data_IF_557484979943
#
_entry.id   IF_557484979943
#
_cell.length_a   1.000
_cell.length_b   1.000
_cell.length_c   1.000
_cell.angle_alpha   90.00
_cell.angle_beta   90.00
_cell.angle_gamma   90.00
#
_symmetry.space_group_name_H-M   'P 1'
#
loop_
_entity.id
_entity.type
_entity.pdbx_description
1 polymer ?
#
# COMPACT_ATOMS: atom_id res chain seq x y z
N UNK A 1 -31.53 -1.15 -59.14
CA UNK A 1 -30.95 -0.72 -60.44
C UNK A 1 -29.45 -0.43 -59.47
N UNK A 2 -28.31 -1.29 -58.64
CA UNK A 2 -27.31 -1.84 -59.51
C UNK A 2 -26.54 -0.41 -60.21
N UNK A 3 -24.96 -0.17 -59.53
CA UNK A 3 -24.24 0.16 -60.48
C UNK A 3 -22.90 -0.34 -59.11
N UNK A 4 -22.32 -1.58 -59.67
CA UNK A 4 -21.38 -1.98 -58.94
C UNK A 4 -19.76 -1.27 -59.58
N UNK A 5 -18.66 -1.02 -58.38
CA UNK A 5 -17.75 -0.87 -58.84
C UNK A 5 -16.48 -1.74 -58.80
N UNK A 6 -16.14 -2.84 -59.76
CA UNK A 6 -15.23 -3.69 -59.23
C UNK A 6 -13.69 -2.70 -59.32
N UNK A 7 -12.81 -3.66 -58.40
CA UNK A 7 -11.64 -3.55 -58.67
C UNK A 7 -10.77 -4.36 -58.85
N UNK A 8 -10.03 -4.03 -59.89
CA UNK A 8 -9.05 -5.18 -60.25
C UNK A 8 -7.95 -5.51 -59.82
N UNK A 9 -7.38 -6.80 -59.80
CA UNK A 9 -6.08 -7.32 -58.68
C UNK A 9 -5.15 -7.53 -59.78
N UNK A 10 -4.23 -7.07 -59.29
CA UNK A 10 -2.37 -6.88 -60.36
C UNK A 10 -2.19 -8.07 -59.09
N UNK A 11 -0.92 -9.02 -59.89
CA UNK A 11 0.08 -10.42 -59.08
C UNK A 11 0.94 -9.51 -58.72
N UNK A 12 1.24 -10.00 -57.15
CA UNK A 12 2.33 -9.85 -57.24
C UNK A 12 3.33 -10.49 -56.83
N UNK A 13 4.65 -10.39 -57.58
CA UNK A 13 5.91 -11.27 -57.56
C UNK A 13 6.30 -11.28 -56.09
N UNK A 14 6.90 -12.53 -55.91
CA UNK A 14 7.40 -13.51 -54.49
C UNK A 14 8.91 -11.97 -54.31
N UNK A 15 8.60 -11.71 -52.95
CA UNK A 15 10.12 -11.43 -52.37
C UNK A 15 10.82 -12.33 -51.68
N UNK A 16 12.39 -12.45 -51.81
CA UNK A 16 13.31 -13.83 -51.38
C UNK A 16 13.02 -13.59 -49.88
N UNK A 17 13.48 -14.78 -49.12
CA UNK A 17 13.37 -15.48 -47.70
C UNK A 17 14.23 -14.42 -46.63
N UNK A 18 14.61 -13.91 -45.62
CA UNK A 18 15.90 -13.68 -45.03
C UNK A 18 16.59 -15.13 -44.49
N UNK A 19 17.25 -15.17 -45.02
CA UNK A 19 18.54 -16.36 -43.91
C UNK A 19 18.65 -16.00 -42.46
N UNK A 20 18.18 -16.80 -41.75
CA UNK A 20 18.94 -16.71 -40.00
C UNK A 20 19.82 -16.90 -39.63
N UNK A 21 21.08 -16.12 -39.15
CA UNK A 21 22.52 -15.97 -38.68
C UNK A 21 22.71 -17.06 -37.41
N UNK A 22 23.74 -17.94 -37.60
CA UNK A 22 23.76 -19.25 -36.68
C UNK A 22 24.37 -18.66 -35.36
N UNK A 23 24.20 -19.05 -34.59
CA UNK A 23 24.38 -18.36 -33.02
C UNK A 23 26.26 -18.67 -32.59
N UNK A 24 26.64 -17.90 -31.65
CA UNK A 24 28.24 -17.86 -31.56
C UNK A 24 27.77 -18.78 -30.00
N UNK A 25 28.68 -19.46 -29.81
CA UNK A 25 28.81 -19.80 -28.28
C UNK A 25 29.15 -18.86 -27.35
N UNK A 26 28.62 -19.00 -25.88
CA UNK A 26 29.15 -17.58 -25.12
C UNK A 26 30.57 -18.01 -24.56
N UNK A 27 31.49 -16.94 -24.61
CA UNK A 27 33.10 -17.74 -23.63
C UNK A 27 33.04 -17.94 -22.17
N UNK A 28 33.75 -18.44 -21.33
CA UNK A 28 33.35 -18.67 -19.93
C UNK A 28 34.36 -17.77 -19.18
N UNK A 29 33.35 -17.09 -17.99
CA UNK A 29 33.97 -16.29 -17.18
C UNK A 29 35.38 -16.39 -16.36
N UNK A 30 35.90 -15.04 -15.87
CA UNK A 30 37.13 -15.26 -15.99
C UNK A 30 37.35 -16.14 -14.45
N UNK A 31 38.50 -16.21 -13.68
CA UNK A 31 38.91 -16.71 -12.43
C UNK A 31 39.14 -15.36 -10.74
N UNK A 32 38.70 -15.87 -9.70
CA UNK A 32 38.78 -14.59 -9.21
C UNK A 32 39.63 -14.50 -8.37
N UNK A 33 39.79 -13.48 -7.84
CA UNK A 33 40.89 -12.72 -7.04
C UNK A 33 41.52 -13.54 -5.78
N UNK A 34 42.77 -13.39 -5.40
CA UNK A 34 43.22 -14.02 -4.52
C UNK A 34 43.18 -13.36 -3.17
N UNK A 35 43.16 -13.89 -1.70
CA UNK A 35 43.02 -13.30 -0.53
C UNK A 35 44.45 -12.42 -0.20
N UNK A 36 43.88 -11.42 0.65
CA UNK A 36 45.45 -10.41 0.77
C UNK A 36 45.72 -10.65 2.38
N UNK A 37 46.31 -11.88 2.82
CA UNK A 37 47.46 -11.76 4.28
C UNK A 37 47.96 -10.11 5.12
N UNK A 38 47.85 -10.57 6.45
CA UNK A 38 48.40 -9.51 7.31
C UNK A 38 49.41 -8.78 7.53
N UNK A 39 49.48 -7.89 7.81
CA UNK A 39 50.45 -7.07 8.15
C UNK A 39 50.44 -6.01 9.23
N UNK A 40 50.80 -6.75 10.58
CA UNK A 40 51.32 -5.68 11.71
C UNK A 40 52.45 -4.85 12.22
N UNK A 41 52.24 -3.50 12.65
CA UNK A 41 53.52 -3.14 13.18
C UNK A 41 53.10 -2.48 14.72
N UNK A 42 54.28 -3.12 15.03
CA UNK A 42 54.11 -2.23 17.00
C UNK A 42 54.76 -1.11 16.30
N UNK A 43 54.92 0.16 17.99
CA UNK A 43 55.69 0.62 18.57
C UNK A 43 55.50 2.46 18.60
N UNK A 44 55.58 2.47 20.04
CA UNK A 44 55.62 3.95 20.65
C UNK A 44 55.11 4.83 20.80
N UNK A 45 53.93 4.95 22.03
CA UNK A 45 54.93 5.66 23.46
C UNK A 45 54.73 6.98 24.14
N UNK A 46 54.41 6.90 24.78
CA UNK A 46 54.42 8.18 25.30
C UNK A 46 53.91 8.09 26.67
N UNK A 47 54.37 8.45 27.95
CA UNK A 47 53.98 7.98 29.32
C UNK A 47 53.50 9.89 29.83
N UNK A 48 52.18 10.07 30.49
CA UNK A 48 52.11 10.82 31.18
C UNK A 48 50.98 10.46 32.41
N UNK A 49 51.92 9.90 33.30
CA UNK A 49 51.16 10.09 34.81
C UNK A 49 49.60 10.05 35.08
N UNK A 50 49.07 9.57 35.81
CA UNK A 50 48.21 9.94 37.25
C UNK A 50 48.36 8.39 38.25
N UNK A 51 49.04 9.12 39.65
CA UNK A 51 48.70 8.17 40.53
C UNK A 51 48.49 9.03 41.84
N UNK A 52 47.87 8.54 42.89
CA UNK A 52 47.21 9.04 43.80
C UNK A 52 45.94 9.85 43.67
N UNK A 53 44.88 9.63 44.56
CA UNK A 53 44.67 9.50 45.98
C UNK A 53 43.52 8.71 46.06
N UNK A 54 43.18 7.19 46.81
CA UNK A 54 42.05 7.03 47.44
C UNK A 54 41.80 7.58 48.72
N UNK A 55 40.51 7.97 49.31
CA UNK A 55 39.68 8.44 50.45
C UNK A 55 39.10 9.71 50.49
N UNK A 56 38.15 9.96 51.21
CA UNK A 56 37.15 10.88 51.30
C UNK A 56 36.85 12.00 50.60
N UNK A 57 35.73 11.68 50.36
CA UNK A 57 34.36 12.61 50.25
C UNK A 57 33.10 11.55 50.62
N UNK A 58 32.58 12.25 51.60
CA UNK A 58 31.18 11.51 52.43
C UNK A 58 29.83 11.73 51.88
N UNK A 59 29.24 10.81 51.30
CA UNK A 59 27.86 11.19 51.60
C UNK A 59 27.04 12.20 51.01
N UNK A 60 26.51 12.59 49.76
CA UNK A 60 25.62 13.15 48.95
C UNK A 60 24.89 12.15 48.23
N UNK A 61 23.29 12.22 48.41
CA UNK A 61 22.12 10.88 47.99
C UNK A 61 22.23 10.81 46.75
N UNK A 62 22.38 9.33 46.15
CA UNK A 62 21.95 9.63 44.98
C UNK A 62 20.57 9.58 44.65
N UNK A 63 20.20 10.96 44.13
CA UNK A 63 19.03 10.93 44.04
C UNK A 63 18.58 12.47 43.67
N UNK A 64 18.96 12.93 42.64
CA UNK A 64 18.68 13.80 41.75
C UNK A 64 20.02 13.78 40.88
N UNK A 65 19.49 12.81 39.81
CA UNK A 65 20.25 13.38 38.25
C UNK A 65 18.83 12.14 36.97
N UNK A 66 18.22 11.44 37.73
CA UNK A 66 17.24 10.99 36.63
C UNK A 66 16.00 11.64 36.16
N UNK A 67 16.14 12.89 34.95
CA UNK A 67 14.94 13.97 34.68
C UNK A 67 14.45 12.89 34.09
N UNK A 68 13.12 12.41 34.55
CA UNK A 68 11.93 11.36 34.40
C UNK A 68 11.95 12.15 32.64
N UNK A 69 12.00 11.59 31.90
CA UNK A 69 11.15 11.36 30.76
C UNK A 69 10.47 10.39 30.92
N UNK A 70 9.14 10.12 31.64
CA UNK A 70 8.17 9.25 31.52
C UNK A 70 7.62 9.56 30.23
N UNK A 71 8.49 8.84 29.59
CA UNK A 71 6.90 8.71 28.06
C UNK A 71 5.85 7.71 28.79
N UNK A 72 5.22 8.99 28.90
CA UNK A 72 3.34 8.20 28.79
C UNK A 72 3.64 7.18 27.69
N UNK A 73 3.55 6.22 28.28
CA UNK A 73 3.34 4.71 27.29
C UNK A 73 1.78 4.92 26.82
N UNK A 74 2.05 5.39 25.13
CA UNK A 74 0.68 5.48 24.23
C UNK A 74 -0.19 4.20 24.05
N UNK A 75 -1.27 4.23 24.01
CA UNK A 75 -2.36 2.87 24.08
C UNK A 75 -1.87 2.33 22.47
N UNK A 76 -1.78 1.09 22.23
CA UNK A 76 -1.66 0.63 21.27
C UNK A 76 -2.86 -0.53 21.37
N UNK A 77 -3.86 -0.61 21.85
CA UNK A 77 -4.57 -1.72 21.98
C UNK A 77 -5.61 -0.83 20.91
N UNK A 78 -6.36 -1.66 19.94
CA UNK A 78 -7.99 -1.21 18.96
C UNK A 78 -8.85 -0.47 20.35
N UNK A 79 -9.23 0.45 20.11
CA UNK A 79 -10.78 0.90 20.76
C UNK A 79 -12.12 0.01 20.68
N UNK A 80 -12.83 0.07 21.65
CA UNK A 80 -13.77 -0.64 21.51
C UNK A 80 -15.08 -0.38 20.65
N UNK A 81 -15.89 -1.55 20.40
CA UNK A 81 -16.04 -1.07 18.95
C UNK A 81 -17.40 0.49 19.40
N UNK A 82 -17.98 1.03 18.19
CA UNK A 82 -18.50 2.07 18.90
C UNK A 82 -19.40 2.14 17.10
N UNK A 83 -20.63 2.27 17.59
CA UNK A 83 -21.63 2.50 16.38
C UNK A 83 -21.83 4.10 15.89
N UNK A 84 -22.23 4.22 14.65
CA UNK A 84 -22.30 5.56 13.68
C UNK A 84 -23.17 6.05 14.97
N UNK A 85 -23.10 7.51 14.88
CA UNK A 85 -24.66 8.31 15.62
C UNK A 85 -25.52 8.46 13.66
N UNK A 86 -24.41 8.73 12.97
CA UNK A 86 -24.76 9.41 11.70
C UNK A 86 -24.91 8.80 10.64
N UNK A 87 -25.20 8.25 9.56
CA UNK A 87 -25.19 7.77 8.14
C UNK A 87 -25.88 7.79 7.14
N UNK A 88 -25.68 7.65 5.74
CA UNK A 88 -26.23 8.20 4.75
C UNK A 88 -25.50 8.56 3.38
N UNK A 89 -26.22 8.90 2.39
CA UNK A 89 -25.74 8.50 1.05
C UNK A 89 -25.55 9.87 0.26
N UNK A 90 -24.49 10.20 0.34
CA UNK A 90 -24.14 11.56 -0.13
C UNK A 90 -23.96 11.40 -2.42
N UNK A 91 -24.44 12.23 -2.98
CA UNK A 91 -24.94 12.34 -4.50
C UNK A 91 -23.36 13.18 -4.54
N UNK A 92 -22.39 12.80 -5.20
CA UNK A 92 -21.59 13.40 -5.63
C UNK A 92 -21.30 13.56 -7.63
N UNK A 93 -21.99 12.87 -7.84
CA UNK A 93 -22.12 12.86 -9.46
C UNK A 93 -23.62 12.29 -10.23
N UNK A 94 -23.97 13.14 -11.28
CA UNK A 94 -24.61 12.18 -12.23
C UNK A 94 -24.76 10.70 -11.58
N UNK A 95 -24.09 10.06 -11.89
CA UNK A 95 -23.69 8.34 -11.94
C UNK A 95 -23.72 8.23 -10.71
N UNK A 96 -23.05 8.70 -9.36
CA UNK A 96 -22.40 8.09 -8.14
C UNK A 96 -23.16 8.47 -6.88
N UNK A 97 -23.32 7.29 -5.68
CA UNK A 97 -23.98 8.20 -4.66
C UNK A 97 -22.89 7.48 -3.67
N UNK A 98 -22.43 8.15 -2.69
CA UNK A 98 -21.14 7.65 -1.67
C UNK A 98 -21.88 7.30 -0.07
N UNK A 99 -21.72 5.78 0.14
CA UNK A 99 -22.13 6.10 1.72
C UNK A 99 -20.98 5.93 2.44
N UNK A 100 -21.74 7.43 3.31
CA UNK A 100 -20.87 7.99 4.32
C UNK A 100 -21.15 7.52 5.69
N UNK A 101 -20.25 7.42 6.89
CA UNK A 101 -20.81 7.30 8.11
C UNK A 101 -20.41 8.10 9.00
N UNK A 102 -20.60 8.56 10.25
CA UNK A 102 -19.94 9.45 11.22
C UNK A 102 -20.31 8.69 12.76
N UNK A 103 -19.05 8.68 13.79
CA UNK A 103 -18.73 7.83 14.53
C UNK A 103 -17.94 8.56 15.69
N UNK A 104 -18.09 7.97 16.96
CA UNK A 104 -17.11 8.85 17.79
C UNK A 104 -17.68 10.27 18.27
N UNK A 105 -17.51 11.34 18.90
CA UNK A 105 -17.59 12.25 19.26
C UNK A 105 -18.00 13.61 18.21
N UNK A 106 -19.40 13.58 17.99
CA UNK A 106 -19.47 14.61 16.94
C UNK A 106 -19.21 15.87 17.01
N UNK A 107 -18.48 16.55 17.98
CA UNK A 107 -17.74 17.64 18.25
C UNK A 107 -16.11 17.37 18.63
N UNK A 108 -15.61 16.73 18.23
CA UNK A 108 -14.31 16.29 17.93
C UNK A 108 -13.16 16.52 17.46
N UNK A 109 -12.66 16.11 17.43
CA UNK A 109 -11.53 16.73 15.90
C UNK A 109 -11.77 15.56 14.85
N UNK A 110 -12.21 16.75 13.22
CA UNK A 110 -12.69 15.54 12.59
C UNK A 110 -11.10 14.65 12.14
N UNK A 111 -11.60 13.12 12.08
CA UNK A 111 -10.55 12.41 11.07
C UNK A 111 -11.92 11.44 9.79
N UNK A 112 -10.77 11.57 8.50
CA UNK A 112 -11.53 10.70 7.62
C UNK A 112 -10.81 9.39 7.46
N UNK A 113 -11.34 8.14 7.26
CA UNK A 113 -10.67 7.17 6.98
C UNK A 113 -10.63 6.32 5.63
N UNK A 114 -9.91 5.99 4.57
CA UNK A 114 -9.51 5.43 3.48
C UNK A 114 -9.37 4.11 3.59
N UNK A 115 -10.30 3.41 3.30
CA UNK A 115 -10.32 2.21 2.87
C UNK A 115 -9.26 1.50 2.13
N UNK A 116 -8.19 0.66 1.68
CA UNK A 116 -7.49 0.19 0.97
C UNK A 116 -8.27 -0.29 -0.24
N UNK A 117 -8.01 -1.26 -0.85
CA UNK A 117 -7.71 -2.04 -2.18
C UNK A 117 -6.92 -1.38 -3.58
N UNK A 118 -8.27 -0.90 -4.30
CA UNK A 118 -9.31 0.09 -4.40
C UNK A 118 -10.57 -1.02 -4.25
N UNK A 119 -11.87 -0.61 -4.02
CA UNK A 119 -12.96 -1.40 -4.41
C UNK A 119 -13.13 -2.40 -3.22
N UNK A 120 -12.75 -2.29 -1.78
CA UNK A 120 -12.49 -2.98 -0.64
C UNK A 120 -13.74 -2.71 0.41
N UNK A 121 -14.01 -0.98 0.16
CA UNK A 121 -15.33 -0.52 1.41
C UNK A 121 -14.34 -1.00 2.88
N UNK A 122 -15.82 -0.10 3.65
CA UNK A 122 -15.32 0.42 5.04
C UNK A 122 -15.85 -0.78 6.02
N UNK A 123 -15.34 -1.02 7.24
CA UNK A 123 -16.21 -2.09 8.48
C UNK A 123 -16.01 -1.66 9.50
N UNK A 124 -17.06 -1.80 10.37
CA UNK A 124 -16.85 -1.73 11.82
C UNK A 124 -16.16 -1.69 13.02
N UNK A 125 -14.90 -2.37 12.04
CA UNK A 125 -13.15 -2.68 12.87
C UNK A 125 -12.22 -1.24 12.73
N UNK A 126 -13.02 -0.69 11.22
CA UNK A 126 -11.89 0.82 11.36
C UNK A 126 -12.36 1.66 12.14
N UNK A 127 -13.54 1.80 12.30
CA UNK A 127 -13.60 2.89 13.55
C UNK A 127 -12.71 2.69 14.98
N UNK A 128 -12.08 1.38 14.94
CA UNK A 128 -11.53 0.83 16.41
C UNK A 128 -10.48 1.43 16.66
N UNK A 129 -9.56 2.21 15.09
CA UNK A 129 -8.44 3.10 15.69
C UNK A 129 -8.32 4.28 15.78
N UNK A 130 -9.33 4.65 16.16
CA UNK A 130 -9.34 6.28 16.91
C UNK A 130 -10.42 6.68 18.11
N UNK A 131 -9.65 7.53 19.08
CA UNK A 131 -10.47 8.03 19.95
C UNK A 131 -11.71 8.08 19.95
N UNK A 132 -12.77 7.85 20.61
CA UNK A 132 -14.04 8.03 19.83
C UNK A 132 -14.90 9.01 20.75
N UNK A 133 -13.65 9.25 22.44
CA UNK A 133 -14.15 10.27 23.02
C UNK A 133 -13.35 11.84 22.17
N UNK A 134 -12.28 11.31 21.26
CA UNK A 134 -11.88 12.54 21.16
C UNK A 134 -11.95 13.36 19.39
N UNK A 135 -12.15 11.52 18.62
CA UNK A 135 -12.36 12.14 17.33
C UNK A 135 -13.78 12.32 16.84
N UNK A 136 -14.22 13.04 15.70
CA UNK A 136 -14.99 12.68 14.91
C UNK A 136 -14.70 11.73 13.78
N UNK A 137 -15.71 10.43 13.82
CA UNK A 137 -14.48 9.42 12.74
C UNK A 137 -15.23 9.43 11.47
N UNK A 138 -15.17 9.86 10.47
CA UNK A 138 -15.78 9.72 9.72
C UNK A 138 -15.34 8.85 8.59
N UNK A 139 -15.86 7.58 8.10
CA UNK A 139 -15.93 7.00 7.31
C UNK A 139 -17.12 6.92 5.80
N UNK A 140 -16.27 6.59 5.06
CA UNK A 140 -16.82 6.54 3.57
C UNK A 140 -16.52 5.41 2.72
N UNK A 141 -17.26 5.04 1.62
CA UNK A 141 -17.06 3.67 0.94
C UNK A 141 -17.05 4.32 -0.16
N UNK A 142 -15.85 3.96 -1.16
CA UNK A 142 -14.92 4.69 -2.60
C UNK A 142 -16.36 4.42 -3.29
N UNK A 143 -16.05 5.02 -4.53
CA UNK A 143 -17.23 4.44 -5.48
C UNK A 143 -17.01 3.73 -5.83
N UNK A 144 -18.43 2.97 -6.03
CA UNK A 144 -18.56 1.42 -6.68
C UNK A 144 -18.25 0.59 -5.26
N UNK A 145 -17.73 0.83 -4.47
CA UNK A 145 -17.00 0.15 -3.37
C UNK A 145 -17.92 -0.63 -2.45
N UNK A 146 -18.22 -0.73 -1.50
CA UNK A 146 -19.04 -1.38 -0.44
C UNK A 146 -20.50 -1.16 -0.50
N UNK A 147 -21.16 -0.44 0.10
CA UNK A 147 -22.25 0.16 -0.13
C UNK A 147 -23.05 1.11 -0.82
N UNK A 148 -21.33 1.93 -1.83
CA UNK A 148 -21.75 3.17 -2.70
C UNK A 148 -22.78 2.36 -3.98
N UNK A 149 -22.86 3.30 -4.43
CA UNK A 149 -23.55 2.78 -5.68
C UNK A 149 -23.36 4.04 -6.80
N UNK A 150 -23.31 3.46 -8.12
CA UNK A 150 -23.46 1.74 -8.67
C UNK A 150 -22.41 0.92 -8.44
N UNK A 151 -22.88 -0.20 -8.00
CA UNK A 151 -21.99 -1.38 -6.82
C UNK A 151 -20.68 -1.63 -8.14
N UNK A 152 -19.91 -2.24 -7.94
CA UNK A 152 -18.50 -2.27 -9.07
C UNK A 152 -18.43 -1.21 -10.83
N UNK A 153 -19.15 -0.01 -10.37
CA UNK A 153 -19.31 0.70 -11.51
C UNK A 153 -17.50 1.54 -11.80
N UNK A 154 -16.80 1.50 -12.61
CA UNK A 154 -15.94 2.01 -13.33
C UNK A 154 -15.85 3.68 -14.50
N UNK A 155 -17.11 3.81 -14.54
CA UNK A 155 -17.13 5.61 -14.49
C UNK A 155 -17.41 6.03 -14.08
N UNK A 156 -16.50 7.29 -14.55
CA UNK A 156 -15.68 8.33 -13.42
C UNK A 156 -15.58 8.19 -11.93
N UNK A 157 -14.66 6.55 -11.85
CA UNK A 157 -14.31 6.03 -10.95
C UNK A 157 -12.18 6.24 -10.73
N UNK A 158 -11.66 7.87 -10.62
CA UNK A 158 -10.56 8.30 -10.39
C UNK A 158 -10.14 8.74 -9.07
N UNK A 159 -8.95 9.20 -9.27
CA UNK A 159 -8.24 8.93 -7.63
C UNK A 159 -8.41 9.98 -7.06
N UNK A 160 -8.96 11.22 -7.31
CA UNK A 160 -8.94 12.40 -6.18
C UNK A 160 -9.69 12.44 -5.38
N UNK A 161 -9.30 12.22 -4.02
CA UNK A 161 -9.87 12.78 -2.48
C UNK A 161 -9.49 12.01 -1.21
N UNK A 162 -8.86 12.74 -0.31
CA UNK A 162 -9.09 12.81 1.32
C UNK A 162 -8.31 11.98 2.15
N UNK A 163 -8.09 11.89 3.44
CA UNK A 163 -6.93 11.03 4.06
C UNK A 163 -6.88 10.65 6.19
N UNK A 164 -6.89 9.15 5.80
CA UNK A 164 -6.14 8.43 6.67
C UNK A 164 -6.05 6.82 5.92
N UNK A 165 -4.75 6.44 5.65
CA UNK A 165 -4.94 5.49 4.34
C UNK A 165 -3.62 4.55 4.54
N UNK A 166 -4.29 3.42 4.32
CA UNK A 166 -3.53 2.15 4.15
C UNK A 166 -3.31 1.32 2.82
N UNK A 167 -2.85 0.67 2.61
CA UNK A 167 -2.62 0.50 0.80
C UNK A 167 -2.78 1.34 -0.26
N UNK A 168 -3.83 0.92 -0.95
CA UNK A 168 -4.43 1.97 -1.88
C UNK A 168 -5.09 3.16 -1.09
N UNK A 169 -5.29 3.02 0.21
CA UNK A 169 -5.45 4.35 0.58
C UNK A 169 -4.39 5.26 0.74
N UNK A 170 -3.05 4.50 1.01
CA UNK A 170 -1.89 5.98 1.27
C UNK A 170 -1.67 6.21 0.09
N UNK A 171 -2.05 5.87 -1.43
CA UNK A 171 -1.84 6.10 -2.51
C UNK A 171 -2.63 7.43 -2.72
N UNK A 172 -4.04 7.06 -2.17
CA UNK A 172 -5.50 7.80 -2.27
C UNK A 172 -4.67 9.45 -1.33
N UNK A 173 -4.35 8.98 0.19
CA UNK A 173 -3.84 9.92 0.63
C UNK A 173 -2.87 10.80 0.27
N UNK A 174 -2.33 10.21 -0.61
CA UNK A 174 -0.82 10.82 -0.32
C UNK A 174 -1.45 11.99 -1.81
N UNK A 175 -2.04 11.45 -2.69
CA UNK A 175 -2.13 12.50 -3.54
C UNK A 175 -3.61 13.51 -3.52
N UNK A 176 -4.44 13.52 -2.51
CA UNK A 176 -5.01 14.56 -2.47
C UNK A 176 -4.31 15.32 -0.94
N UNK A 177 -3.26 14.91 -0.15
CA UNK A 177 -2.73 16.12 0.49
C UNK A 177 -1.58 16.67 -0.30
N UNK A 178 -1.17 16.34 -1.55
CA UNK A 178 -0.14 16.94 -2.43
C UNK A 178 -1.06 17.51 -3.75
N UNK A 179 -2.31 17.84 -3.46
CA UNK A 179 -3.27 18.65 -4.27
C UNK A 179 -4.11 19.76 -3.15
N UNK A 180 -4.29 19.37 -2.07
CA UNK A 180 -4.67 20.00 -1.07
C UNK A 180 -4.38 20.15 0.40
N UNK A 181 -2.86 20.83 0.23
CA UNK A 181 -2.13 20.95 1.37
C UNK A 181 -2.62 21.32 2.93
N UNK A 182 -3.22 22.74 2.69
CA UNK A 182 -3.80 23.40 3.29
C UNK A 182 -5.02 22.79 3.99
N UNK A 183 -5.55 21.52 3.52
CA UNK A 183 -6.84 20.47 4.19
C UNK A 183 -6.51 19.69 4.91
N UNK A 184 -5.26 19.35 5.29
CA UNK A 184 -4.43 18.31 6.58
C UNK A 184 -3.71 18.60 7.13
N UNK A 185 -4.31 17.90 8.67
CA UNK A 185 -4.12 18.27 9.66
C UNK A 185 -2.55 17.68 10.02
N UNK A 186 -2.90 16.18 9.54
CA UNK A 186 -1.73 14.93 10.13
C UNK A 186 -2.38 14.10 9.26
N UNK A 187 -1.56 13.13 9.03
CA UNK A 187 -1.36 12.00 8.17
C UNK A 187 -1.09 10.44 9.04
N UNK A 188 -1.48 9.54 8.82
CA UNK A 188 -1.03 8.36 9.23
C UNK A 188 -1.06 7.29 7.80
N UNK A 189 -0.51 6.74 7.68
CA UNK A 189 0.08 5.77 6.03
C UNK A 189 0.73 4.07 7.00
N UNK A 190 0.06 3.34 5.76
CA UNK A 190 0.39 2.46 6.20
C UNK A 190 0.43 1.13 4.61
N UNK A 191 1.52 0.31 5.02
CA UNK A 191 1.48 -0.57 3.76
C UNK A 191 1.47 0.23 2.58
N UNK A 192 3.08 1.34 2.29
CA UNK A 192 2.83 2.86 1.24
C UNK A 192 2.53 1.90 -0.41
N UNK A 193 1.69 2.17 -0.58
CA UNK A 193 1.68 2.02 -2.23
C UNK A 193 1.63 3.28 -2.92
N UNK A 194 2.82 3.01 -3.94
CA UNK A 194 2.78 4.26 -4.67
C UNK A 194 2.68 4.24 -6.06
N UNK A 195 2.04 3.05 -6.23
CA UNK A 195 1.94 2.84 -7.92
C UNK A 195 2.30 2.53 -8.88
N UNK A 196 3.79 2.68 -8.56
CA UNK A 196 5.14 2.27 -9.75
C UNK A 196 4.87 0.75 -9.86
N UNK A 197 5.42 0.82 -11.49
CA UNK A 197 5.15 -0.30 -12.09
C UNK A 197 6.24 -1.37 -11.60
N UNK A 198 7.10 -1.01 -10.70
CA UNK A 198 7.66 -2.21 -10.31
C UNK A 198 7.26 -2.65 -8.71
N UNK A 199 5.87 -2.20 -8.76
CA UNK A 199 4.98 -2.67 -7.70
C UNK A 199 4.20 -3.43 -8.17
N UNK A 200 3.28 -3.31 -9.19
CA UNK A 200 2.31 -3.56 -10.00
C UNK A 200 2.98 -5.27 -10.34
N UNK A 201 4.48 -5.05 -11.13
CA UNK A 201 5.31 -5.92 -11.32
C UNK A 201 5.70 -7.22 -10.10
N UNK A 202 5.80 -6.33 -9.59
CA UNK A 202 6.08 -7.36 -8.05
C UNK A 202 4.98 -8.17 -7.77
N UNK A 203 3.84 -7.58 -7.88
CA UNK A 203 2.59 -8.55 -7.18
C UNK A 203 1.86 -9.55 -8.31
N UNK A 204 1.74 -8.78 -9.18
CA UNK A 204 1.04 -9.10 -10.32
C UNK A 204 1.61 -10.28 -11.37
N UNK A 205 3.02 -9.81 -11.59
CA UNK A 205 3.77 -10.42 -12.68
C UNK A 205 4.64 -11.26 -11.86
N UNK A 206 4.56 -12.19 -11.03
CA UNK A 206 5.21 -13.09 -10.62
C UNK A 206 6.13 -12.75 -9.75
N UNK A 207 6.41 -11.80 -9.18
CA UNK A 207 7.66 -11.40 -7.96
C UNK A 207 7.32 -12.01 -6.87
N UNK A 208 6.04 -11.80 -6.33
CA UNK A 208 5.83 -12.40 -5.13
C UNK A 208 5.27 -13.54 -5.18
N UNK A 209 5.12 -14.32 -6.07
CA UNK A 209 4.90 -16.09 -6.30
C UNK A 209 6.16 -16.84 -6.26
N UNK A 210 7.13 -15.98 -6.10
CA UNK A 210 8.63 -16.74 -5.08
C UNK A 210 8.48 -17.18 -3.61
N UNK A 211 7.37 -16.56 -3.23
CA UNK A 211 7.03 -16.71 -2.01
C UNK A 211 5.59 -17.17 -1.96
N UNK A 212 4.42 -17.18 -2.66
CA UNK A 212 3.15 -18.13 -2.66
C UNK A 212 3.14 -18.41 -3.75
N UNK A 213 4.03 -20.00 -4.33
CA UNK A 213 3.75 -20.66 -5.44
C UNK A 213 2.53 -21.27 -5.78
N UNK A 214 1.90 -21.68 -4.34
CA UNK A 214 0.71 -22.19 -4.69
C UNK A 214 -0.48 -21.58 -4.42
N UNK A 215 -0.68 -20.16 -3.64
CA UNK A 215 -1.81 -19.02 -4.27
C UNK A 215 -1.29 -18.63 -5.53
N UNK A 216 -0.32 -18.48 -6.43
CA UNK A 216 -0.37 -18.07 -7.27
C UNK A 216 -0.43 -18.80 -8.67
N UNK A 217 -0.33 -20.02 -8.81
CA UNK A 217 -0.89 -21.40 -9.51
C UNK A 217 -2.21 -21.23 -9.73
N UNK A 218 -3.20 -20.82 -8.94
CA UNK A 218 -4.50 -20.67 -9.51
C UNK A 218 -4.78 -19.29 -10.25
N UNK A 219 -3.72 -18.15 -9.78
CA UNK A 219 -4.03 -16.46 -10.24
C UNK A 219 -3.34 -17.32 -12.00
N UNK A 220 -2.71 -17.61 -11.63
CA UNK A 220 -1.90 -17.75 -13.41
C UNK A 220 -2.62 -18.50 -14.10
N UNK A 221 -2.67 -19.45 -13.73
CA UNK A 221 -3.36 -20.58 -14.74
C UNK A 221 -4.72 -20.68 -15.44
N UNK A 222 -5.39 -19.63 -14.69
CA UNK A 222 -6.75 -19.37 -15.17
C UNK A 222 -6.69 -18.24 -16.61
N UNK A 223 -5.27 -17.86 -16.77
CA UNK A 223 -4.89 -17.06 -18.19
C UNK A 223 -3.88 -17.87 -19.18
N UNK A 224 -4.17 -18.02 -20.03
CA UNK A 224 -3.69 -19.04 -21.19
C UNK A 224 -2.45 -18.73 -21.48
N UNK A 225 -1.70 -19.71 -21.12
CA UNK A 225 -0.28 -19.51 -21.76
C UNK A 225 0.55 -18.23 -22.83
N UNK A 226 -0.43 -18.37 -23.44
CA UNK A 226 -0.17 -17.32 -24.49
C UNK A 226 -0.46 -15.58 -24.30
N UNK A 227 -1.40 -15.24 -23.41
CA UNK A 227 -1.67 -14.20 -22.73
C UNK A 227 -0.58 -13.86 -21.33
N UNK A 228 0.10 -14.92 -20.84
CA UNK A 228 0.93 -14.57 -19.75
C UNK A 228 2.45 -13.65 -19.67
N UNK A 229 1.90 -12.38 -20.94
CA UNK A 229 3.32 -11.61 -20.45
C UNK A 229 2.88 -10.39 -20.10
N UNK A 230 1.49 -10.73 -19.78
CA UNK A 230 0.72 -8.69 -18.75
C UNK A 230 -0.20 -9.55 -18.36
N UNK A 231 -0.29 -10.18 -16.89
CA UNK A 231 -1.43 -10.71 -16.20
C UNK A 231 -2.25 -9.91 -15.86
N UNK A 232 -1.56 -8.20 -15.85
CA UNK A 232 -2.95 -7.17 -15.17
C UNK A 232 -3.89 -6.88 -15.99
N UNK A 233 -3.49 -6.40 -17.55
CA UNK A 233 -4.16 -6.90 -19.16
C UNK A 233 -4.93 -7.76 -19.18
N UNK A 234 -4.57 -9.17 -18.99
CA UNK A 234 -5.29 -10.65 -19.23
C UNK A 234 -6.04 -10.80 -18.71
N UNK A 235 -6.13 -10.12 -17.50
CA UNK A 235 -7.06 -10.04 -16.32
C UNK A 235 -8.60 -8.88 -17.04
N UNK A 236 -7.69 -7.67 -17.25
CA UNK A 236 -8.49 -6.37 -17.70
C UNK A 236 -9.75 -6.96 -18.77
N UNK A 237 -9.46 -7.66 -19.37
CA UNK A 237 -9.63 -8.30 -20.40
C UNK A 237 -11.37 -9.50 -20.19
N UNK A 238 -10.81 -10.02 -19.33
CA UNK A 238 -11.88 -10.71 -18.37
C UNK A 238 -13.02 -9.97 -17.30
N UNK A 239 -12.19 -9.29 -17.06
CA UNK A 239 -12.94 -8.46 -15.83
C UNK A 239 -13.60 -7.44 -16.57
N UNK A 240 -13.88 -7.32 -18.01
CA UNK A 240 -14.88 -6.13 -18.40
C UNK A 240 -15.36 -6.91 -19.63
N UNK A 241 -15.22 -8.15 -18.95
CA UNK A 241 -16.36 -9.53 -20.53
C UNK A 241 -17.54 -9.19 -20.44
N UNK A 242 -18.62 -9.04 -21.42
CA UNK A 242 -20.00 -9.42 -21.19
C UNK A 242 -20.08 -10.29 -20.82
N UNK A 243 -19.93 -11.46 -20.74
CA UNK A 243 -19.76 -13.09 -19.80
C UNK A 243 -19.79 -13.23 -18.71
N UNK A 244 -21.16 -12.84 -17.64
CA UNK A 244 -20.83 -12.86 -16.34
C UNK A 244 -19.96 -14.01 -15.70
N UNK A 245 -19.84 -15.03 -16.46
CA UNK A 245 -19.68 -16.26 -16.11
C UNK A 245 -18.08 -16.35 -15.65
N UNK A 246 -17.19 -15.96 -16.92
CA UNK A 246 -15.89 -15.20 -17.18
C UNK A 246 -15.45 -13.93 -16.15
N UNK A 247 -16.40 -13.39 -16.23
CA UNK A 247 -16.09 -12.17 -15.18
C UNK A 247 -16.08 -12.40 -14.03
N UNK A 248 -17.28 -13.00 -13.23
CA UNK A 248 -17.19 -13.57 -11.74
C UNK A 248 -15.80 -14.40 -11.63
N UNK A 249 -15.35 -15.44 -12.26
CA UNK A 249 -14.29 -16.79 -12.19
C UNK A 249 -13.24 -15.68 -12.18
N UNK A 250 -12.82 -14.83 -12.99
CA UNK A 250 -11.94 -13.88 -13.04
C UNK A 250 -11.79 -13.37 -11.87
N UNK A 251 -12.68 -12.73 -11.33
CA UNK A 251 -12.52 -11.53 -10.11
C UNK A 251 -12.37 -12.35 -8.66
N UNK A 252 -12.70 -13.73 -8.59
CA UNK A 252 -12.50 -14.41 -7.88
C UNK A 252 -11.25 -14.62 -7.91
N UNK A 253 -10.46 -14.81 -8.65
CA UNK A 253 -9.19 -15.78 -8.86
C UNK A 253 -8.19 -14.28 -8.56
N UNK A 254 -8.14 -13.68 -8.93
CA UNK A 254 -7.92 -12.48 -8.59
C UNK A 254 -7.92 -11.74 -7.06
N UNK A 255 -8.94 -11.89 -6.46
CA UNK A 255 -9.60 -11.18 -4.91
C UNK A 255 -8.93 -12.70 -4.25
N UNK A 256 -8.67 -13.54 -4.59
CA UNK A 256 -8.54 -14.69 -3.47
C UNK A 256 -6.89 -14.72 -3.71
N UNK A 257 -6.01 -14.27 -4.34
CA UNK A 257 -4.46 -13.92 -4.47
C UNK A 257 -4.27 -13.18 -3.67
N UNK A 258 -5.05 -11.73 -3.74
CA UNK A 258 -4.83 -10.55 -2.69
C UNK A 258 -5.07 -11.66 -1.20
N UNK A 259 -5.60 -11.97 -1.31
CA UNK A 259 -6.75 -12.52 0.52
C UNK A 259 -5.47 -13.66 1.19
N UNK A 260 -5.34 -14.20 0.39
CA UNK A 260 -4.00 -15.39 0.69
C UNK A 260 -2.73 -14.79 0.93
N UNK A 261 -2.43 -13.45 0.66
CA UNK A 261 -1.28 -13.21 0.68
C UNK A 261 -0.90 -11.55 1.57
N UNK A 262 -2.12 -11.10 1.72
CA UNK A 262 -2.50 -9.70 2.65
C UNK A 262 -1.82 -9.71 4.40
N UNK A 263 -1.44 -11.26 4.98
CA UNK A 263 -1.14 -11.53 6.06
C UNK A 263 0.56 -12.32 6.44
N UNK A 264 1.02 -11.99 7.48
CA UNK A 264 2.44 -12.67 7.19
C UNK A 264 2.23 -14.45 7.62
N UNK A 265 1.33 -14.12 8.15
CA UNK A 265 0.54 -15.93 8.91
C UNK A 265 -1.33 -15.57 7.67
N UNK A 266 -1.52 -16.59 7.30
CA UNK A 266 -2.51 -16.53 6.26
C UNK A 266 -3.79 -16.71 7.13
N UNK A 267 -4.75 -15.73 7.16
CA UNK A 267 -5.55 -14.90 7.58
C UNK A 267 -7.15 -16.02 7.03
N UNK A 268 -7.56 -17.19 7.33
CA UNK A 268 -8.56 -17.59 7.08
C UNK A 268 -9.95 -16.97 7.01
N UNK A 269 -10.01 -16.23 8.01
CA UNK A 269 -11.20 -15.04 7.88
C UNK A 269 -11.13 -13.87 6.51
N UNK A 270 -10.35 -13.32 6.47
CA UNK A 270 -9.79 -12.69 5.27
C UNK A 270 -10.22 -13.77 3.86
N UNK A 271 -9.50 -14.74 3.82
CA UNK A 271 -9.50 -15.61 2.79
C UNK A 271 -11.17 -16.01 2.60
N UNK A 272 -11.78 -16.28 3.60
CA UNK A 272 -13.22 -16.10 3.07
C UNK A 272 -13.74 -15.29 2.24
N UNK A 273 -13.24 -14.26 3.18
CA UNK A 273 -13.76 -12.73 2.53
C UNK A 273 -14.16 -12.85 0.48
N UNK A 274 -13.04 -13.39 0.36
CA UNK A 274 -12.08 -13.24 -1.34
C UNK A 274 -13.30 -14.80 -1.73
N UNK A 275 -14.07 -15.24 -1.22
CA UNK A 275 -15.41 -16.28 -1.37
C UNK A 275 -16.45 -15.42 -1.93
N UNK A 276 -16.78 -14.31 -1.57
CA UNK A 276 -17.91 -13.81 -1.87
C UNK A 276 -18.20 -13.09 -3.13
N UNK A 277 -18.80 -13.37 -4.34
CA UNK A 277 -18.67 -12.96 -5.45
C UNK A 277 -18.95 -11.67 -5.72
N UNK A 278 -19.72 -10.51 -4.57
CA UNK A 278 -20.08 -9.43 -4.69
C UNK A 278 -19.09 -8.59 -4.34
N UNK A 279 -18.44 -8.72 -3.24
CA UNK A 279 -17.18 -8.38 -3.00
C UNK A 279 -15.57 -8.61 -4.00
N UNK A 280 -15.59 -9.63 -4.39
CA UNK A 280 -14.79 -10.32 -5.13
C UNK A 280 -14.69 -9.63 -6.88
N UNK A 281 -16.08 -9.63 -7.25
CA UNK A 281 -16.31 -8.71 -8.60
C UNK A 281 -16.31 -7.01 -8.05
N UNK A 282 -16.52 -6.37 -7.41
CA UNK A 282 -16.19 -5.17 -7.12
C UNK A 282 -14.76 -4.68 -6.81
N UNK A 283 -14.02 -5.54 -6.04
CA UNK A 283 -12.90 -5.64 -5.74
C UNK A 283 -11.88 -5.55 -7.03
N UNK A 284 -12.04 -6.76 -7.61
CA UNK A 284 -10.77 -6.95 -8.38
C UNK A 284 -11.56 -6.43 -9.96
N UNK A 285 -12.35 -5.77 -10.19
CA UNK A 285 -13.17 -4.58 -11.07
C UNK A 285 -12.38 -3.83 -11.15
N UNK A 286 -12.77 -2.97 -9.81
CA UNK A 286 -12.24 -1.75 -9.66
C UNK A 286 -10.25 -1.49 -9.64
N UNK A 287 -9.74 -2.25 -8.58
CA UNK A 287 -8.53 -2.96 -8.46
C UNK A 287 -7.74 -3.04 -9.96
N UNK A 288 -8.64 -3.88 -10.77
CA UNK A 288 -7.59 -3.52 -12.01
C UNK A 288 -7.47 -2.71 -13.06
N UNK A 289 -9.01 -2.08 -12.81
CA UNK A 289 -8.96 -0.82 -13.37
C UNK A 289 -7.71 0.47 -13.34
N UNK A 290 -8.03 0.69 -11.90
CA UNK A 290 -7.06 1.11 -11.19
C UNK A 290 -5.72 1.28 -12.36
N UNK A 291 -5.14 -0.36 -12.28
CA UNK A 291 -3.77 -0.50 -12.65
C UNK A 291 -3.62 -0.22 -13.65
N UNK A 292 -4.51 -0.85 -14.48
CA UNK A 292 -4.47 -0.72 -16.44
C UNK A 292 -4.19 0.88 -16.44
N UNK A 293 -4.96 1.54 -15.94
CA UNK A 293 -4.68 3.28 -16.10
C UNK A 293 -3.40 3.70 -15.43
N UNK A 294 -2.89 2.99 -14.97
CA UNK A 294 -1.37 3.38 -13.78
C UNK A 294 -1.79 4.81 -12.94
N UNK A 295 -3.07 4.38 -12.09
CA UNK A 295 -3.49 5.01 -10.97
C UNK A 295 -3.87 6.34 -11.35
N UNK A 296 -4.02 6.42 -12.49
CA UNK A 296 -4.40 7.96 -13.31
C UNK A 296 -3.30 8.75 -13.19
N UNK A 297 -2.47 8.42 -12.42
CA UNK A 297 -1.12 9.39 -12.30
C UNK A 297 -0.64 10.01 -13.09
N UNK A 298 0.14 10.71 -13.43
CA UNK A 298 0.67 11.88 -14.64
C UNK A 298 2.03 10.98 -14.58
N UNK A 299 2.65 10.43 -13.85
CA UNK A 299 4.19 9.85 -13.83
C UNK A 299 4.13 8.69 -13.34
N UNK A 300 5.02 7.35 -13.34
CA UNK A 300 5.68 6.34 -12.78
C UNK A 300 6.04 7.14 -11.48
N UNK A 301 6.41 8.11 -11.05
CA UNK A 301 7.34 8.36 -9.73
C UNK A 301 6.37 9.49 -9.38
N UNK A 302 5.45 9.77 -9.32
CA UNK A 302 4.43 11.04 -9.43
C UNK A 302 4.32 11.54 -7.58
N UNK A 303 3.80 10.37 -6.62
CA UNK A 303 3.72 10.63 -5.52
C UNK A 303 4.76 10.81 -4.37
N UNK A 304 6.19 10.48 -5.37
CA UNK A 304 7.38 10.85 -4.53
C UNK A 304 8.16 11.28 -4.91
N UNK A 305 7.55 12.56 -6.30
CA UNK A 305 8.44 13.66 -7.13
C UNK A 305 7.61 14.84 -6.36
N UNK A 306 6.46 14.67 -5.48
CA UNK A 306 5.41 15.83 -5.30
C UNK A 306 5.43 15.87 -3.67
N UNK A 307 6.55 14.94 -3.09
CA UNK A 307 6.19 14.85 -2.00
C UNK A 307 6.74 16.50 -0.78
N UNK A 308 7.59 16.84 -1.67
CA UNK A 308 8.13 18.16 -1.12
C UNK A 308 7.11 19.11 -0.65
N UNK A 309 5.20 19.12 -1.43
CA UNK A 309 3.97 20.14 -0.76
C UNK A 309 4.02 19.71 0.17
N UNK A 310 3.90 18.55 0.72
CA UNK A 310 3.23 17.75 1.93
C UNK A 310 4.58 17.84 3.18
N UNK A 311 6.04 17.93 3.11
CA UNK A 311 6.65 17.75 4.16
C UNK A 311 6.52 18.54 5.48
N UNK A 312 5.67 19.65 5.21
CA UNK A 312 5.31 20.53 6.63
C UNK A 312 4.49 19.62 7.12
N UNK A 313 3.40 18.44 6.88
CA UNK A 313 2.78 18.05 7.45
C UNK A 313 3.05 16.96 8.23
N UNK A 314 2.65 16.99 9.73
CA UNK A 314 2.77 15.71 10.82
C UNK A 314 2.27 14.38 10.48
N UNK A 315 3.27 13.56 9.95
CA UNK A 315 3.49 12.27 9.23
C UNK A 315 3.54 10.84 10.24
N UNK A 316 3.07 9.89 9.87
CA UNK A 316 3.37 8.68 10.45
C UNK A 316 3.52 7.77 9.34
N UNK A 317 4.25 7.17 9.62
CA UNK A 317 4.52 5.95 8.16
C UNK A 317 4.32 4.28 8.88
N UNK A 318 3.40 3.41 8.44
CA UNK A 318 3.48 2.26 9.59
C UNK A 318 3.72 1.24 8.15
N UNK A 319 5.08 0.37 8.32
CA UNK A 319 5.14 -0.53 7.19
C UNK A 319 5.20 -2.19 8.03
N UNK A 320 4.44 -3.04 7.54
CA UNK A 320 5.29 -4.51 7.93
C UNK A 320 6.04 -5.16 7.35
N UNK A 321 7.18 -5.57 7.79
CA UNK A 321 8.69 -5.70 7.39
C UNK A 321 8.59 -6.53 6.30
N UNK A 322 7.58 -8.02 5.96
CA UNK A 322 7.30 -8.82 5.34
C UNK A 322 5.66 -8.26 4.22
N UNK A 323 5.41 -7.35 4.13
CA UNK A 323 4.28 -6.90 3.48
C UNK A 323 4.94 -7.70 2.34
N UNK A 324 3.94 -8.45 1.27
CA UNK A 324 4.10 -8.79 -0.10
C UNK A 324 3.22 -7.94 -0.58
N UNK A 325 2.40 -7.58 -0.53
CA UNK A 325 1.03 -6.85 -1.03
C UNK A 325 1.86 -5.75 -1.57
N UNK A 326 2.46 -4.77 -1.00
CA UNK A 326 2.95 -3.76 -0.71
C UNK A 326 4.58 -3.65 -0.37
N UNK A 327 5.94 -4.18 -1.02
CA UNK A 327 6.41 -4.39 -0.77
C UNK A 327 7.59 -2.88 0.31
N UNK A 328 8.24 -4.08 1.33
CA UNK A 328 8.75 -2.39 1.92
C UNK A 328 10.30 -1.84 1.45
N UNK A 329 10.05 -1.81 0.08
CA UNK A 329 10.86 -1.07 -0.90
C UNK A 329 9.89 0.25 -0.90
N UNK A 330 8.99 0.46 -1.19
CA UNK A 330 7.84 1.65 -1.59
C UNK A 330 7.85 2.50 0.02
N UNK A 331 7.86 2.29 1.31
CA UNK A 331 8.12 2.49 2.36
C UNK A 331 9.03 3.35 2.77
N UNK A 332 10.21 2.81 2.42
CA UNK A 332 11.76 3.00 2.53
C UNK A 332 12.26 3.81 1.42
N UNK A 333 11.48 4.16 0.20
CA UNK A 333 11.79 5.25 -0.97
C UNK A 333 11.13 6.73 -0.32
N UNK A 334 9.51 6.15 0.28
CA UNK A 334 9.00 7.29 1.15
C UNK A 334 9.53 7.97 2.24
N UNK A 335 9.88 6.64 2.94
CA UNK A 335 10.57 7.59 4.07
C UNK A 335 11.97 8.73 3.98
N UNK A 336 12.79 7.78 2.92
CA UNK A 336 13.70 8.90 2.45
C UNK A 336 13.80 10.32 1.95
N UNK A 337 12.43 10.27 1.14
CA UNK A 337 12.27 11.81 0.22
C UNK A 337 11.37 12.33 1.24
N UNK A 338 10.86 11.89 2.45
CA UNK A 338 10.20 12.41 3.52
C UNK A 338 10.65 12.59 5.33
N UNK A 339 12.08 12.97 5.14
CA UNK A 339 12.59 12.35 6.52
C UNK A 339 11.85 13.10 7.76
N UNK A 340 10.76 14.38 7.83
CA UNK A 340 9.93 14.68 8.67
C UNK A 340 9.20 13.46 9.12
N UNK A 341 8.22 12.97 8.71
CA UNK A 341 7.41 11.64 8.56
C UNK A 341 8.02 10.43 9.41
N UNK A 342 7.58 10.31 11.10
CA UNK A 342 7.78 9.21 12.10
C UNK A 342 7.71 7.94 11.00
N UNK A 343 8.82 7.40 10.79
CA UNK A 343 8.72 5.65 10.04
C UNK A 343 9.09 4.96 11.14
N UNK A 344 8.10 3.56 11.16
CA UNK A 344 7.71 2.63 12.01
C UNK A 344 7.52 1.40 11.08
N UNK A 345 8.66 0.68 11.26
CA UNK A 345 8.66 -0.15 10.48
C UNK A 345 8.51 -1.49 11.58
N UNK A 346 7.26 -2.73 11.24
CA UNK A 346 7.01 -3.76 12.01
C UNK A 346 7.99 -5.29 12.10
N UNK A 347 8.74 -5.46 12.20
CA UNK A 347 9.49 -6.52 11.74
C UNK A 347 8.93 -8.10 11.65
N UNK A 348 7.43 -7.98 12.17
CA UNK A 348 7.18 -9.57 12.18
C UNK A 348 5.45 -9.74 11.61
N UNK A 349 5.80 -8.20 11.00
CA UNK A 349 4.45 -8.11 10.23
C UNK A 349 3.92 -8.46 8.49
N UNK A 350 2.61 -8.67 7.96
CA UNK A 350 2.91 -8.42 6.72
C UNK A 350 1.68 -7.18 6.40
N UNK A 351 0.97 -7.77 5.27
CA UNK A 351 0.56 -5.90 5.07
C UNK A 351 -0.76 -5.99 5.40
N UNK A 352 -1.38 -6.34 6.13
CA UNK A 352 -2.94 -6.11 6.95
C UNK A 352 -2.81 -4.87 7.72
N UNK A 353 -3.61 -4.26 7.80
CA UNK A 353 -3.60 -3.22 9.14
C UNK A 353 -4.22 -4.11 10.49
N UNK A 354 -4.48 -5.30 10.17
CA UNK A 354 -5.28 -6.21 11.58
C UNK A 354 -3.88 -6.85 11.71
N UNK A 355 -2.94 -6.83 11.50
CA UNK A 355 -1.70 -7.33 12.11
C UNK A 355 -1.43 -6.52 13.73
N UNK A 356 -1.28 -7.49 14.89
CA UNK A 356 -0.94 -7.19 15.61
C UNK A 356 -0.36 -5.92 16.18
N UNK A 357 1.26 -6.03 15.39
CA UNK A 357 1.79 -5.16 15.57
C UNK A 357 1.64 -3.83 14.78
N UNK A 358 0.95 -4.07 13.61
CA UNK A 358 0.85 -2.68 13.07
C UNK A 358 -0.66 -1.96 13.48
N UNK A 359 -1.16 -2.86 13.95
CA UNK A 359 -2.42 -2.21 14.50
C UNK A 359 -2.04 -1.12 16.06
N UNK A 360 -0.99 -2.08 16.24
CA UNK A 360 -0.55 -1.09 17.75
C UNK A 360 0.25 -0.06 17.12
N UNK A 361 0.87 0.29 16.35
CA UNK A 361 1.45 1.30 16.14
C UNK A 361 0.67 2.40 15.04
N UNK A 362 -0.18 2.07 14.71
CA UNK A 362 -1.32 2.95 13.81
C UNK A 362 -1.99 3.54 14.96
N UNK A 363 -2.87 2.64 16.37
CA UNK A 363 -3.31 3.40 17.45
C UNK A 363 -2.30 4.61 17.63
N UNK A 364 -0.88 3.98 18.17
CA UNK A 364 -0.30 4.63 18.49
C UNK A 364 0.34 6.10 17.99
N UNK A 365 0.40 6.21 16.78
CA UNK A 365 0.38 6.97 15.87
C UNK A 365 -0.69 8.03 16.08
N UNK A 366 -2.09 7.30 16.33
CA UNK A 366 -3.14 8.30 16.63
C UNK A 366 -3.07 8.99 17.86
N UNK A 367 -2.66 8.10 18.89
CA UNK A 367 -2.66 9.10 19.91
C UNK A 367 -1.49 10.42 19.63
N UNK A 368 -0.43 9.92 19.12
CA UNK A 368 0.64 11.27 18.68
C UNK A 368 -0.09 12.12 18.34
N UNK A 369 -0.91 12.17 17.13
CA UNK A 369 -1.39 13.21 16.53
C UNK A 369 -2.66 13.71 17.31
N UNK A 370 -3.41 13.15 17.92
CA UNK A 370 -4.12 13.74 19.25
C UNK A 370 -3.52 14.47 20.55
N UNK A 371 -2.23 13.73 20.92
CA UNK A 371 -1.59 14.83 21.86
C UNK A 371 -1.03 15.96 21.34
N UNK A 372 -0.68 16.60 20.10
CA UNK A 372 -0.50 17.20 19.45
C UNK A 372 -1.57 18.81 18.90
N UNK A 373 -2.49 17.91 18.61
CA UNK A 373 -3.63 19.10 18.52
C UNK A 373 -4.67 19.34 19.88
N UNK A 374 -3.88 18.81 21.13
CA UNK A 374 -4.31 19.23 22.31
C UNK A 374 -3.38 20.03 22.83
N UNK A 375 -2.28 20.42 22.49
CA UNK A 375 -1.13 21.83 22.86
C UNK A 375 -1.85 22.73 22.07
#
# INVERSE_FOLDING_TARGET
MIRALRATSSPRTPTPTPTLPTSRRPRPPPPPPAPSTAGGRQGLGCHLRCRATLAAATNAPMGQLQQQHQEQQLRKDLYPQTEPYDFGFLKVSGVHTIYYEQSGNPQGHPVVFLHGGPGAGTSPGNRRFFDPEFFRIVLFDQRGAGRSTPHACLEENTTWDLVFGGSWGSTLALAYSESHPDKVTGIVLRGIFLLRKKELDWFYEGGAAAIFPDAWEPFRDFIPEDERNCFIAAYSKRLTSSDADVQAEAAKRWTMWEMMTAHLIQNHENIKRGEDDKFSLAFARIENHYFVNKGFLPSDSHLLDNVDKIRHIKAFIVQGRYDVCCPMMSAWDLHKAWPEAEFKMVPDAGHSANEVGVAAELVSANEKLKSMFTK
#
